data_IF_063003720714
#
_entry.id   IF_063003720714
#
_cell.length_a   1.000
_cell.length_b   1.000
_cell.length_c   1.000
_cell.angle_alpha   90.00
_cell.angle_beta   90.00
_cell.angle_gamma   90.00
#
_symmetry.space_group_name_H-M   'P 1'
#
loop_
_entity.id
_entity.type
_entity.pdbx_description
1 polymer ?
#
# COMPACT_ATOMS: atom_id res chain seq x y z
N UNK A 1 59.20 -22.31 0.71
CA UNK A 1 57.97 -22.66 1.95
C UNK A 1 58.45 -21.40 2.79
N UNK A 2 58.20 -20.29 2.66
CA UNK A 2 57.84 -19.67 3.98
C UNK A 2 57.52 -18.05 2.97
N UNK A 3 56.63 -17.87 2.73
CA UNK A 3 55.61 -16.38 2.26
C UNK A 3 54.26 -16.53 2.44
N UNK A 4 53.61 -16.82 3.04
CA UNK A 4 51.93 -16.66 3.12
C UNK A 4 51.39 -16.70 4.43
N UNK A 5 52.23 -16.78 5.73
CA UNK A 5 51.52 -16.94 6.67
C UNK A 5 51.33 -15.46 7.28
N UNK A 6 51.91 -14.11 7.14
CA UNK A 6 52.06 -12.82 7.98
C UNK A 6 51.03 -12.21 7.73
N UNK A 7 50.00 -11.94 6.44
CA UNK A 7 48.79 -11.06 6.14
C UNK A 7 48.02 -11.46 7.00
N UNK A 8 47.63 -12.83 7.21
CA UNK A 8 46.17 -12.98 8.04
C UNK A 8 45.82 -12.54 9.36
N UNK A 9 47.13 -12.11 9.91
CA UNK A 9 47.45 -11.62 11.31
C UNK A 9 47.25 -10.40 11.88
N UNK A 10 47.94 -9.20 10.65
CA UNK A 10 47.51 -8.25 10.78
C UNK A 10 46.38 -7.19 10.65
N UNK A 11 45.63 -8.10 9.58
CA UNK A 11 43.87 -7.61 9.57
C UNK A 11 43.12 -7.94 10.63
N UNK A 12 43.32 -9.43 11.72
CA UNK A 12 42.29 -9.66 12.05
C UNK A 12 42.56 -8.28 13.55
N UNK A 13 43.33 -7.77 13.23
CA UNK A 13 44.48 -6.52 14.63
C UNK A 13 43.69 -5.21 14.27
N UNK A 14 43.19 -4.98 13.05
CA UNK A 14 42.57 -3.64 12.53
C UNK A 14 40.74 -4.02 12.83
N UNK A 15 40.22 -5.02 12.43
CA UNK A 15 39.13 -5.47 12.79
C UNK A 15 38.66 -5.46 14.10
N UNK A 16 39.86 -5.12 15.33
CA UNK A 16 38.93 -5.19 16.93
C UNK A 16 39.49 -4.22 17.31
N UNK A 17 39.90 -3.11 16.70
CA UNK A 17 40.04 -1.69 17.28
C UNK A 17 38.89 -0.17 16.91
N UNK A 18 38.02 -0.80 16.34
CA UNK A 18 37.18 0.38 16.12
C UNK A 18 35.61 -0.32 16.34
N UNK A 19 35.06 -1.38 16.91
CA UNK A 19 33.86 -1.93 16.72
C UNK A 19 33.03 -2.01 18.08
N UNK A 20 33.08 -0.70 19.16
CA UNK A 20 32.09 -0.76 19.84
C UNK A 20 31.41 0.72 19.89
N UNK A 21 31.70 1.76 19.32
CA UNK A 21 31.22 2.55 19.75
C UNK A 21 30.15 2.51 17.73
N UNK A 22 31.15 2.85 16.65
CA UNK A 22 30.27 2.84 15.56
C UNK A 22 29.14 1.89 15.23
N UNK A 23 29.13 0.64 15.82
CA UNK A 23 28.15 -0.15 15.79
C UNK A 23 27.23 -0.18 16.66
N UNK A 24 27.20 0.65 18.01
CA UNK A 24 26.25 1.26 19.12
C UNK A 24 25.75 2.71 18.32
N UNK A 25 26.37 3.48 17.58
CA UNK A 25 26.01 4.37 17.22
C UNK A 25 24.67 4.17 15.84
N UNK A 26 25.19 3.35 14.91
CA UNK A 26 24.13 2.43 13.96
C UNK A 26 23.26 1.36 14.54
N UNK A 27 23.11 1.24 15.25
CA UNK A 27 22.16 1.12 16.49
C UNK A 27 21.80 1.76 17.35
N UNK A 28 22.22 2.87 18.08
CA UNK A 28 21.39 3.96 18.47
C UNK A 28 20.54 4.90 17.61
N UNK A 29 21.05 5.46 16.55
CA UNK A 29 20.24 5.90 14.98
C UNK A 29 19.23 4.82 14.46
N UNK A 30 19.41 3.90 15.21
CA UNK A 30 18.47 2.37 14.31
C UNK A 30 17.24 2.57 15.25
N UNK A 31 17.15 2.78 16.13
CA UNK A 31 16.01 2.52 17.47
C UNK A 31 15.58 4.29 18.08
N UNK A 32 15.73 5.29 17.02
CA UNK A 32 14.26 5.91 17.46
C UNK A 32 13.14 5.36 17.77
N UNK A 33 12.67 5.04 18.53
CA UNK A 33 11.26 4.69 18.72
C UNK A 33 10.43 5.79 18.14
N UNK A 34 10.01 5.30 17.06
CA UNK A 34 9.11 6.13 16.19
C UNK A 34 7.62 6.00 17.13
N UNK A 35 7.11 7.52 17.86
CA UNK A 35 6.07 7.27 18.48
C UNK A 35 5.19 7.55 17.46
N UNK A 36 4.32 6.50 17.04
CA UNK A 36 3.39 6.59 16.20
C UNK A 36 2.06 7.50 16.55
N UNK A 37 2.27 8.56 15.86
CA UNK A 37 0.92 9.88 15.42
C UNK A 37 -0.12 8.86 15.57
N UNK A 38 -1.11 9.14 16.59
CA UNK A 38 -2.92 8.61 15.79
C UNK A 38 -3.55 10.13 15.37
N UNK A 39 -4.19 10.30 14.37
CA UNK A 39 -4.91 11.52 13.60
C UNK A 39 -6.13 11.01 13.44
N UNK A 40 -7.39 11.49 14.24
CA UNK A 40 -8.54 11.39 13.70
C UNK A 40 -9.39 11.98 12.91
N UNK A 41 -10.11 11.22 12.28
CA UNK A 41 -10.91 12.09 11.11
C UNK A 41 -11.88 12.48 11.62
N UNK A 42 -12.03 13.99 11.25
CA UNK A 42 -13.87 14.66 11.51
C UNK A 42 -14.59 13.71 10.87
N UNK A 43 -16.00 13.14 11.09
CA UNK A 43 -17.26 12.56 11.21
C UNK A 43 -17.57 13.05 9.45
N UNK A 44 -17.95 12.41 8.56
CA UNK A 44 -18.98 13.17 7.54
C UNK A 44 -19.97 14.17 7.54
N UNK A 45 -20.10 13.97 8.65
CA UNK A 45 -22.33 14.95 8.67
C UNK A 45 -21.77 16.39 9.48
N UNK A 46 -20.62 17.11 9.54
CA UNK A 46 -20.28 18.40 9.91
C UNK A 46 -20.75 19.11 8.57
N UNK A 47 -22.31 19.22 8.26
CA UNK A 47 -22.35 20.82 7.77
C UNK A 47 -20.86 22.06 8.03
N UNK A 48 -20.92 22.52 6.94
CA UNK A 48 -19.52 23.59 6.27
C UNK A 48 -19.63 24.45 7.59
N UNK A 49 -18.47 24.69 8.04
CA UNK A 49 -18.20 26.24 8.16
C UNK A 49 -16.21 25.71 8.96
N UNK A 50 -15.27 26.14 8.31
CA UNK A 50 -13.88 26.08 9.48
C UNK A 50 -13.19 24.33 9.33
N UNK A 51 -13.28 24.06 8.12
CA UNK A 51 -12.81 22.47 8.19
C UNK A 51 -10.46 22.34 8.17
N UNK A 52 -10.34 22.77 9.11
CA UNK A 52 -8.94 23.35 9.28
C UNK A 52 -8.32 21.83 9.99
N UNK A 53 -9.12 20.96 10.71
CA UNK A 53 -8.71 19.75 11.16
C UNK A 53 -8.47 18.81 10.45
N UNK A 54 -9.26 18.34 9.47
CA UNK A 54 -9.06 17.40 8.28
C UNK A 54 -8.10 18.13 7.10
N UNK A 55 -7.88 19.07 7.03
CA UNK A 55 -6.88 19.50 6.26
C UNK A 55 -5.50 18.95 6.94
N UNK A 56 -5.49 19.66 8.25
CA UNK A 56 -4.67 19.64 8.96
C UNK A 56 -3.66 18.11 9.04
N UNK A 57 -4.87 16.89 9.28
CA UNK A 57 -4.81 15.45 9.06
C UNK A 57 -3.99 14.85 7.84
N UNK A 58 -4.74 15.40 6.88
CA UNK A 58 -4.36 15.27 5.26
C UNK A 58 -3.20 16.03 5.34
N UNK A 59 -2.32 16.51 5.57
CA UNK A 59 -1.45 17.30 5.37
C UNK A 59 -0.14 16.76 6.11
N UNK A 60 0.01 15.91 7.36
CA UNK A 60 0.26 15.60 8.00
C UNK A 60 0.37 14.14 7.59
N UNK A 61 -0.46 13.82 7.05
CA UNK A 61 -0.27 12.42 6.53
C UNK A 61 0.90 12.33 5.07
N UNK A 62 0.89 13.59 4.45
CA UNK A 62 1.37 13.52 2.78
C UNK A 62 2.42 13.75 3.34
N UNK A 63 2.96 14.56 4.38
CA UNK A 63 4.28 14.87 4.73
C UNK A 63 5.02 13.66 5.68
N UNK A 64 4.72 12.72 6.33
CA UNK A 64 4.91 11.60 6.36
C UNK A 64 5.12 10.22 5.45
N UNK A 65 4.35 10.47 4.61
CA UNK A 65 4.51 9.94 3.23
C UNK A 65 5.66 9.95 2.21
N UNK A 66 5.94 11.47 2.06
CA UNK A 66 6.86 12.08 1.58
C UNK A 66 8.25 12.12 1.90
N UNK A 67 8.22 12.04 3.44
CA UNK A 67 9.56 11.41 4.00
C UNK A 67 9.19 9.87 3.90
N UNK A 68 9.05 9.51 3.39
CA UNK A 68 9.10 7.95 3.26
C UNK A 68 9.14 6.88 4.49
N UNK A 69 7.78 7.35 5.35
CA UNK A 69 7.32 6.13 5.99
C UNK A 69 6.10 5.82 5.81
N UNK A 70 5.67 4.30 6.77
CA UNK A 70 4.62 4.06 6.57
C UNK A 70 3.96 4.64 7.34
N UNK A 71 2.24 4.37 6.58
CA UNK A 71 1.30 5.23 7.38
C UNK A 71 0.14 3.74 7.38
N UNK A 72 -0.91 4.29 8.41
CA UNK A 72 -2.06 3.38 8.62
C UNK A 72 -2.94 3.91 8.15
N UNK A 73 -3.74 3.90 7.25
CA UNK A 73 -5.07 4.38 6.70
C UNK A 73 -6.48 3.89 6.58
N UNK A 74 -7.25 4.66 6.73
CA UNK A 74 -8.57 3.58 6.64
C UNK A 74 -9.32 3.84 4.94
N UNK A 75 -10.06 2.78 4.81
CA UNK A 75 -10.31 2.80 3.38
C UNK A 75 -11.85 2.28 3.30
N UNK A 76 -12.67 2.94 2.06
CA UNK A 76 -13.95 1.78 1.90
C UNK A 76 -14.57 0.34 1.95
N UNK A 77 -13.25 -0.32 2.53
CA UNK A 77 -12.95 -1.62 2.69
C UNK A 77 -12.57 -2.07 4.16
N UNK A 78 -11.22 -2.00 4.14
CA UNK A 78 -10.83 -2.47 5.41
C UNK A 78 -9.47 -1.13 5.76
N UNK A 79 -8.97 -1.37 7.22
CA UNK A 79 -7.78 -0.92 7.27
C UNK A 79 -6.42 -1.29 5.98
N UNK A 80 -5.67 -0.01 6.22
CA UNK A 80 -4.55 -0.39 5.02
C UNK A 80 -3.06 0.19 5.55
N UNK A 81 -2.01 0.01 5.29
CA UNK A 81 -0.65 0.20 5.81
C UNK A 81 -0.56 0.62 4.16
N UNK A 82 -0.02 1.58 3.80
CA UNK A 82 0.36 2.44 2.77
C UNK A 82 1.96 3.17 2.78
N UNK A 83 2.75 3.43 1.61
CA UNK A 83 3.77 4.32 1.79
C UNK A 83 3.67 4.45 -0.06
N UNK A 84 4.75 5.89 -0.46
CA UNK A 84 5.07 6.11 -1.95
C UNK A 84 5.16 4.77 -2.64
N UNK A 85 4.78 4.61 -3.72
CA UNK A 85 4.83 3.63 -4.14
C UNK A 85 6.06 3.55 -4.91
N UNK A 86 6.66 4.47 -5.61
CA UNK A 86 8.02 4.80 -5.96
C UNK A 86 9.08 5.38 -4.82
N UNK A 87 9.05 4.91 -3.27
CA UNK A 87 9.88 5.14 -2.76
C UNK A 87 10.52 3.55 -2.34
N UNK A 88 11.50 2.89 -2.90
CA UNK A 88 11.56 1.62 -2.34
C UNK A 88 12.15 1.12 -1.38
N UNK A 89 12.45 2.12 -0.49
CA UNK A 89 13.12 2.04 0.90
C UNK A 89 11.86 1.59 1.67
N UNK A 90 10.87 2.63 1.49
CA UNK A 90 9.41 2.60 2.20
C UNK A 90 8.65 1.58 1.53
N UNK A 91 8.71 0.87 0.61
CA UNK A 91 7.85 -0.42 0.04
C UNK A 91 8.85 -1.77 0.63
N UNK A 92 10.01 -1.67 0.82
CA UNK A 92 10.82 -2.50 1.53
C UNK A 92 10.18 -2.64 3.40
N UNK A 93 10.07 -1.42 4.07
CA UNK A 93 9.46 -1.29 5.39
C UNK A 93 8.48 -1.64 5.30
N UNK A 94 7.70 -1.62 4.52
CA UNK A 94 5.72 -2.51 4.00
C UNK A 94 6.26 -4.36 4.28
N UNK A 95 7.01 -4.16 3.74
CA UNK A 95 7.49 -6.09 3.73
C UNK A 95 7.69 -6.59 4.95
N UNK A 96 8.75 -5.95 5.61
CA UNK A 96 9.35 -5.98 6.93
C UNK A 96 8.34 -5.71 7.98
N UNK A 97 7.29 -4.87 7.77
CA UNK A 97 6.04 -4.63 8.74
C UNK A 97 5.17 -5.87 9.03
N UNK A 98 4.95 -6.48 7.36
CA UNK A 98 3.92 -7.59 7.09
C UNK A 98 4.69 -9.06 7.34
N UNK A 99 5.81 -9.16 7.60
CA UNK A 99 6.33 -10.42 7.46
C UNK A 99 5.67 -10.77 5.88
N UNK A 100 5.66 -10.24 5.08
CA UNK A 100 4.94 -10.64 3.74
C UNK A 100 6.18 -11.45 2.93
N UNK A 101 5.92 -12.52 2.45
CA UNK A 101 6.76 -12.77 1.20
C UNK A 101 7.17 -11.55 0.38
N UNK A 102 8.46 -11.49 -0.71
CA UNK A 102 8.40 -10.32 -0.88
C UNK A 102 7.70 -10.40 -2.58
N UNK A 103 7.42 -11.87 -2.85
CA UNK A 103 6.48 -12.30 -4.18
C UNK A 103 5.31 -12.25 -4.11
N UNK A 104 4.33 -11.65 -2.99
CA UNK A 104 2.92 -11.43 -2.66
C UNK A 104 2.92 -9.71 -3.13
N UNK A 105 2.22 -9.60 -4.42
CA UNK A 105 2.29 -7.88 -5.02
C UNK A 105 1.79 -7.10 -4.12
N UNK A 106 1.73 -5.87 -4.12
CA UNK A 106 0.90 -4.48 -3.03
C UNK A 106 0.52 -4.54 -4.38
N UNK A 107 -1.26 -3.80 -4.17
CA UNK A 107 -1.89 -2.99 -4.92
C UNK A 107 -1.41 -1.72 -4.79
N UNK A 108 -1.46 -0.89 -5.92
CA UNK A 108 -1.41 0.82 -5.94
C UNK A 108 -2.89 1.44 -5.92
N UNK A 109 -2.67 2.68 -5.02
CA UNK A 109 -3.71 3.39 -4.99
C UNK A 109 -3.67 4.37 -5.74
N UNK A 110 -4.80 5.16 -6.64
CA UNK A 110 -4.34 6.47 -7.09
C UNK A 110 -5.66 7.88 -6.64
N UNK A 111 -5.66 9.04 -7.24
CA UNK A 111 -6.55 9.83 -6.81
C UNK A 111 -8.27 9.95 -7.24
N UNK A 112 -7.74 9.32 -9.15
CA UNK A 112 -8.35 9.78 -9.86
C UNK A 112 -8.00 8.50 -11.24
N UNK A 113 -9.08 8.26 -12.05
CA UNK A 113 -9.14 7.39 -12.68
C UNK A 113 -8.26 7.72 -13.98
N UNK A 114 -8.04 8.59 -14.17
CA UNK A 114 -7.15 9.43 -15.34
C UNK A 114 -5.91 9.20 -14.92
N UNK A 115 -4.99 8.68 -13.78
CA UNK A 115 -3.97 9.13 -13.00
C UNK A 115 -3.56 7.00 -13.06
N UNK A 116 -4.56 6.10 -13.51
CA UNK A 116 -4.62 5.04 -13.88
C UNK A 116 -3.51 4.40 -15.29
N UNK A 117 -3.76 5.30 -15.87
CA UNK A 117 -3.48 5.83 -17.46
C UNK A 117 -1.59 5.52 -17.50
N UNK A 118 -1.22 6.74 -16.35
CA UNK A 118 0.03 6.96 -15.89
C UNK A 118 1.22 5.91 -15.58
N UNK A 119 0.48 4.67 -14.97
CA UNK A 119 0.75 3.22 -14.77
C UNK A 119 0.52 2.48 -14.56
N UNK A 120 -0.81 2.36 -15.54
CA UNK A 120 -1.02 0.70 -15.93
C UNK A 120 -0.90 0.99 -17.41
N UNK A 121 -1.05 0.24 -18.29
CA UNK A 121 -1.23 -0.41 -19.68
C UNK A 121 -2.72 -0.79 -19.67
N UNK A 122 -3.64 0.32 -19.57
CA UNK A 122 -5.35 -0.22 -19.58
C UNK A 122 -5.49 -0.61 -21.01
N UNK A 123 -6.43 -1.30 -21.29
CA UNK A 123 -7.46 -2.04 -22.66
C UNK A 123 -8.44 -2.46 -22.59
N UNK A 124 -9.20 -1.82 -21.35
CA UNK A 124 -10.56 -2.03 -21.35
C UNK A 124 -11.36 -0.50 -22.07
N UNK A 125 -12.82 -0.51 -21.82
CA UNK A 125 -12.85 1.06 -22.11
C UNK A 125 -13.20 1.76 -20.66
N UNK A 126 -12.79 3.06 -20.87
CA UNK A 126 -13.04 3.85 -19.81
C UNK A 126 -14.16 4.08 -19.07
N UNK A 127 -15.47 3.66 -19.68
CA UNK A 127 -16.88 3.37 -18.94
C UNK A 127 -16.84 2.06 -17.98
N UNK A 128 -16.02 1.11 -18.56
CA UNK A 128 -15.76 -0.24 -17.26
C UNK A 128 -14.94 0.72 -16.17
N UNK A 129 -14.30 1.14 -16.04
CA UNK A 129 -13.25 1.96 -15.02
C UNK A 129 -14.64 2.37 -14.19
N UNK A 130 -15.02 3.42 -14.93
CA UNK A 130 -16.29 4.25 -14.06
C UNK A 130 -17.45 3.58 -13.71
N UNK A 131 -17.60 2.42 -13.70
CA UNK A 131 -18.39 1.58 -13.47
C UNK A 131 -17.56 0.45 -11.98
N UNK A 132 -16.88 0.34 -12.29
CA UNK A 132 -15.75 -0.75 -10.86
C UNK A 132 -15.02 0.44 -10.16
N UNK A 133 -14.75 1.73 -10.21
CA UNK A 133 -14.06 2.57 -9.86
C UNK A 133 -14.36 4.16 -9.53
N UNK A 134 -14.36 5.05 -8.21
CA UNK A 134 -14.00 4.19 -6.91
C UNK A 134 -15.14 3.40 -6.35
N UNK A 135 -14.40 2.49 -5.78
CA UNK A 135 -15.44 1.01 -5.25
C UNK A 135 -13.98 0.08 -4.51
N UNK A 136 -14.85 -0.57 -4.03
CA UNK A 136 -14.12 -2.13 -3.62
C UNK A 136 -13.50 -3.01 -4.26
N UNK A 137 -12.94 -2.83 -5.55
CA UNK A 137 -12.41 -3.35 -6.66
C UNK A 137 -11.06 -2.98 -6.70
N UNK A 138 -10.33 -3.94 -7.12
CA UNK A 138 -8.94 -3.99 -7.58
C UNK A 138 -8.65 -4.16 -9.02
N UNK A 139 -8.15 -3.42 -9.70
CA UNK A 139 -8.21 -3.91 -11.47
C UNK A 139 -6.69 -4.21 -11.52
N UNK A 140 -6.76 -5.06 -12.04
CA UNK A 140 -5.10 -5.72 -12.59
C UNK A 140 -4.55 -5.65 -13.72
N UNK A 141 -3.95 -4.93 -14.37
CA UNK A 141 -3.50 -4.47 -15.49
C UNK A 141 -1.61 -5.02 -15.84
N UNK A 142 -1.46 -4.81 -17.19
CA UNK A 142 0.11 -4.49 -17.34
C UNK A 142 0.67 -3.61 -16.79
N UNK A 143 1.49 -3.51 -16.18
CA UNK A 143 2.26 -2.38 -15.56
C UNK A 143 3.14 -0.95 -16.59
N UNK A 144 2.71 0.11 -16.47
CA UNK A 144 3.87 0.94 -17.44
C UNK A 144 5.13 0.86 -16.83
N UNK A 145 6.48 1.43 -17.21
CA UNK A 145 7.86 1.38 -17.04
C UNK A 145 7.89 2.77 -16.07
N UNK A 146 6.95 3.63 -16.06
CA UNK A 146 6.72 4.72 -14.63
C UNK A 146 6.95 4.02 -13.11
N UNK A 147 5.98 3.18 -13.36
CA UNK A 147 6.21 2.55 -11.79
C UNK A 147 7.95 1.96 -11.45
N UNK A 148 8.31 2.25 -10.12
CA UNK A 148 9.19 2.07 -9.53
C UNK A 148 9.65 0.47 -9.38
N UNK A 149 10.71 -0.18 -10.14
CA UNK A 149 10.75 -1.39 -10.65
C UNK A 149 10.88 -2.55 -9.19
N UNK A 150 11.38 -2.13 -8.12
CA UNK A 150 11.11 -2.43 -6.82
C UNK A 150 10.03 -3.00 -6.35
N UNK A 151 8.50 -1.79 -6.71
CA UNK A 151 7.63 -2.27 -6.32
C UNK A 151 7.39 -3.50 -7.04
N UNK A 152 6.66 -5.24 -6.47
CA UNK A 152 6.56 -6.13 -7.22
C UNK A 152 7.66 -6.64 -8.67
N UNK A 153 8.73 -6.65 -8.00
CA UNK A 153 9.98 -6.95 -8.91
C UNK A 153 9.47 -8.42 -9.86
N UNK A 154 8.66 -9.14 -9.18
CA UNK A 154 8.56 -10.42 -9.77
C UNK A 154 7.09 -10.80 -10.66
N UNK A 155 6.57 -9.78 -11.08
CA UNK A 155 5.39 -9.50 -11.76
C UNK A 155 5.67 -8.48 -12.49
N UNK A 156 5.10 -8.63 -14.05
CA UNK A 156 4.57 -7.56 -15.22
C UNK A 156 2.95 -6.69 -14.69
N UNK A 157 2.36 -7.49 -13.93
CA UNK A 157 0.69 -7.21 -13.66
C UNK A 157 1.34 -6.33 -12.11
N UNK A 158 0.50 -5.12 -12.13
CA UNK A 158 -0.04 -4.27 -11.03
C UNK A 158 -1.29 -4.26 -11.06
N UNK A 159 -1.86 -3.92 -9.46
CA UNK A 159 -3.47 -3.85 -9.21
C UNK A 159 -3.39 -2.71 -8.79
N UNK A 160 -4.29 -1.99 -9.03
CA UNK A 160 -4.75 -0.54 -9.26
C UNK A 160 -5.92 -0.19 -8.42
N UNK A 161 -6.19 0.33 -7.52
CA UNK A 161 -7.63 0.93 -7.34
C UNK A 161 -7.92 2.24 -6.72
N UNK A 162 -9.15 3.08 -6.72
CA UNK A 162 -9.13 4.28 -6.20
C UNK A 162 -10.65 3.95 -5.06
N UNK A 163 -10.15 3.51 -3.86
CA UNK A 163 -11.29 3.54 -2.82
C UNK A 163 -12.41 4.90 -2.90
N UNK A 164 -13.24 4.18 -2.88
CA UNK A 164 -14.40 4.81 -2.65
C UNK A 164 -14.32 5.47 -1.18
N UNK A 165 -13.58 6.66 -0.73
CA UNK A 165 -13.12 6.80 0.48
C UNK A 165 -12.09 8.13 0.33
N UNK A 166 -13.03 9.57 0.63
CA UNK A 166 -13.22 10.75 0.22
C UNK A 166 -11.56 11.51 0.46
N UNK A 167 -11.24 10.63 1.63
CA UNK A 167 -9.54 11.04 2.34
C UNK A 167 -8.54 10.78 1.25
N UNK A 168 -8.85 9.19 1.10
CA UNK A 168 -8.25 8.74 0.45
C UNK A 168 -7.82 9.17 -1.10
N UNK A 169 -8.72 8.99 -2.15
CA UNK A 169 -8.59 10.08 -2.96
C UNK A 169 -7.61 11.25 -3.10
N UNK A 170 -8.14 12.16 -2.06
CA UNK A 170 -7.54 13.42 -1.89
C UNK A 170 -6.10 13.17 -1.06
N UNK A 171 -5.79 12.28 -0.51
CA UNK A 171 -4.40 12.05 -0.23
C UNK A 171 -3.31 11.49 -1.31
N UNK A 172 -3.78 10.57 -2.14
CA UNK A 172 -3.38 10.18 -3.33
C UNK A 172 -3.17 11.12 -4.76
N UNK A 173 -4.00 12.31 -4.56
CA UNK A 173 -3.93 13.67 -4.92
C UNK A 173 -3.16 15.00 -4.62
N UNK A 174 -2.64 14.70 -3.35
CA UNK A 174 -1.75 15.88 -2.79
C UNK A 174 -0.32 15.01 -2.85
N UNK A 175 -0.23 13.66 -3.12
CA UNK A 175 1.20 13.05 -2.89
C UNK A 175 1.47 13.33 -4.13
N UNK A 176 1.16 13.04 -5.33
CA UNK A 176 1.03 13.25 -6.48
C UNK A 176 2.32 12.17 -7.38
N UNK A 177 1.28 10.56 -6.69
CA UNK A 177 1.92 9.68 -7.06
C UNK A 177 1.32 8.83 -6.45
N UNK A 178 1.22 7.49 -6.46
CA UNK A 178 0.33 6.54 -6.34
C UNK A 178 0.69 6.00 -4.70
N UNK A 179 -0.15 5.48 -3.98
CA UNK A 179 0.32 4.76 -2.94
C UNK A 179 0.25 3.29 -3.44
N UNK A 180 1.63 3.02 -2.56
CA UNK A 180 1.45 1.33 -2.44
C UNK A 180 0.57 0.60 -1.23
N UNK A 181 -0.66 0.05 -1.74
CA UNK A 181 -0.87 0.11 -0.50
C UNK A 181 -1.38 -1.90 -0.32
N UNK A 182 -1.99 -2.31 1.25
CA UNK A 182 -1.73 -3.45 1.65
C UNK A 182 -2.87 -3.58 2.49
N UNK A 183 -3.35 -4.65 3.33
CA UNK A 183 -3.85 -4.47 4.49
C UNK A 183 -3.48 -4.19 5.68
N UNK A 184 -4.16 -3.47 6.93
CA UNK A 184 -3.20 -3.51 7.95
C UNK A 184 -3.34 -4.23 8.94
N UNK A 185 -2.17 -5.25 8.71
CA UNK A 185 -2.53 -6.80 9.63
C UNK A 185 -1.18 -7.45 9.17
N UNK A 186 -0.50 -7.98 10.45
CA UNK A 186 0.17 -9.22 10.16
C UNK A 186 -0.20 -10.23 9.04
N UNK A 187 0.84 -10.34 7.56
CA UNK A 187 0.21 -11.48 6.56
C UNK A 187 -0.48 -12.47 7.16
N UNK A 188 -1.60 -13.20 6.29
CA UNK A 188 -2.16 -14.49 6.78
C UNK A 188 -3.12 -14.05 8.18
N UNK A 189 -3.07 -13.09 8.91
CA UNK A 189 -3.91 -12.66 9.65
C UNK A 189 -5.70 -12.08 9.16
N UNK A 190 -6.84 -11.86 10.40
CA UNK A 190 -7.84 -11.50 9.70
C UNK A 190 -7.59 -9.91 9.50
N UNK A 191 -8.62 -9.15 8.56
CA UNK A 191 -8.16 -7.83 8.32
C UNK A 191 -8.93 -7.07 9.00
N UNK A 192 -8.28 -5.75 9.29
CA UNK A 192 -8.62 -4.52 10.23
C UNK A 192 -9.99 -3.49 10.20
N UNK A 193 -10.62 -3.67 10.55
CA UNK A 193 -12.21 -2.86 10.24
C UNK A 193 -11.73 -1.60 11.48
N UNK A 194 -10.95 -1.65 12.72
CA UNK A 194 -11.18 -0.71 13.42
C UNK A 194 -9.68 -0.41 14.15
N UNK A 195 -8.89 0.41 14.54
CA UNK A 195 -7.67 0.78 14.66
C UNK A 195 -7.05 0.31 16.00
N UNK A 196 -7.89 -0.29 16.71
CA UNK A 196 -7.73 -1.14 17.97
C UNK A 196 -6.85 -2.20 17.69
N UNK A 197 -7.50 -2.90 16.35
CA UNK A 197 -7.23 -4.23 15.72
C UNK A 197 -6.08 -4.45 15.73
N UNK A 198 -4.75 -3.82 15.00
CA UNK A 198 -3.73 -3.45 14.63
C UNK A 198 -2.40 -2.78 15.74
N UNK A 199 -3.08 -2.75 16.51
CA UNK A 199 -2.16 -1.48 17.73
C UNK A 199 -0.74 -2.45 17.80
N UNK A 200 -0.68 -3.53 17.37
CA UNK A 200 0.59 -4.39 17.43
C UNK A 200 1.64 -4.06 16.60
N UNK A 201 1.21 -3.31 15.59
CA UNK A 201 1.59 -2.56 14.42
C UNK A 201 1.92 -1.26 14.60
N UNK A 202 1.60 -0.37 15.31
CA UNK A 202 1.33 0.72 15.82
C UNK A 202 3.51 1.36 16.03
N UNK A 203 3.74 0.55 16.51
CA UNK A 203 5.55 0.91 16.90
C UNK A 203 6.11 0.90 15.63
N UNK A 204 5.82 0.53 14.36
CA UNK A 204 6.39 0.14 13.08
C UNK A 204 6.06 1.25 11.70
N UNK A 205 4.87 1.86 12.25
CA UNK A 205 4.18 2.63 11.63
C UNK A 205 4.34 4.34 12.03
N UNK A 206 4.34 5.32 11.24
CA UNK A 206 4.74 6.50 11.78
C UNK A 206 3.48 7.14 12.21
N UNK A 207 2.44 7.06 11.44
CA UNK A 207 1.24 7.76 11.22
C UNK A 207 -0.19 6.27 11.46
N UNK A 208 -0.56 6.47 12.41
CA UNK A 208 -2.37 5.94 11.95
C UNK A 208 -3.79 7.06 11.82
N UNK A 209 -3.89 7.18 10.82
CA UNK A 209 -5.26 8.20 10.37
C UNK A 209 -6.46 6.79 10.98
N UNK A 210 -7.53 7.39 12.02
CA UNK A 210 -8.32 6.74 12.51
C UNK A 210 -9.92 7.57 11.72
N UNK A 211 -10.09 6.64 10.99
CA UNK A 211 -11.39 7.19 9.76
C UNK A 211 -12.90 6.45 10.64
N UNK A 212 -12.45 5.85 11.98
CA UNK A 212 -13.59 5.55 12.47
C UNK A 212 -13.30 3.76 11.91
N UNK A 213 -15.25 2.87 13.11
CA UNK A 213 -15.08 1.58 12.15
C UNK A 213 -15.76 1.67 10.65
N UNK A 214 -14.96 0.76 9.83
CA UNK A 214 -15.37 0.22 8.57
C UNK A 214 -16.31 -0.91 8.28
N UNK A 215 -17.38 -0.58 7.85
CA UNK A 215 -18.77 -1.31 7.30
C UNK A 215 -18.59 -2.40 6.41
N UNK A 216 -18.38 -3.55 6.95
CA UNK A 216 -19.12 -4.75 6.85
C UNK A 216 -18.96 -5.85 7.95
N UNK A 217 -19.89 -6.71 8.43
CA UNK A 217 -19.30 -8.00 9.76
C UNK A 217 -18.19 -8.84 8.48
N UNK A 218 -18.02 -8.75 7.11
CA UNK A 218 -17.39 -9.56 6.32
C UNK A 218 -16.08 -9.62 6.36
N UNK A 219 -15.39 -8.22 6.79
CA UNK A 219 -14.17 -8.09 6.86
C UNK A 219 -13.38 -8.48 5.83
N UNK A 220 -13.97 -8.42 4.60
CA UNK A 220 -13.64 -8.57 2.88
C UNK A 220 -12.61 -7.68 2.62
N UNK A 221 -11.41 -7.48 2.06
CA UNK A 221 -10.88 -6.87 1.16
C UNK A 221 -12.00 -6.70 -0.42
N UNK A 222 -11.38 -5.76 -0.71
CA UNK A 222 -11.55 -5.37 -2.29
C UNK A 222 -11.73 -6.69 -2.92
N UNK A 223 -13.04 -6.84 -3.75
CA UNK A 223 -12.48 -7.90 -4.99
C UNK A 223 -11.35 -7.65 -6.22
N UNK A 224 -10.49 -8.88 -6.21
CA UNK A 224 -9.12 -8.52 -7.03
C UNK A 224 -9.05 -8.97 -8.71
N UNK A 225 -9.44 -8.69 -9.61
CA UNK A 225 -9.86 -9.21 -11.22
C UNK A 225 -8.72 -8.31 -11.97
N UNK A 226 -8.63 -9.47 -12.60
CA UNK A 226 -7.33 -9.32 -13.54
C UNK A 226 -7.82 -9.09 -15.01
N UNK A 227 -7.96 -8.02 -15.55
CA UNK A 227 -7.94 -7.46 -16.73
C UNK A 227 -6.87 -6.59 -18.01
N UNK A 228 -5.82 -7.78 -17.56
CA UNK A 228 -4.85 -7.58 -18.55
C UNK A 228 -5.18 -8.50 -20.15
N UNK A 229 -5.51 -9.23 -19.68
CA UNK A 229 -6.06 -9.54 -21.12
C UNK A 229 -7.17 -9.45 -21.72
N UNK A 230 -7.16 -8.43 -23.14
CA UNK A 230 -8.22 -7.92 -23.79
C UNK A 230 -9.55 -8.78 -23.82
N UNK A 231 -10.25 -8.32 -23.89
CA UNK A 231 -11.83 -8.93 -23.86
C UNK A 231 -12.40 -10.23 -22.63
N UNK A 232 -11.45 -10.52 -21.78
CA UNK A 232 -11.79 -11.52 -21.12
C UNK A 232 -11.12 -11.19 -19.66
N UNK A 233 -11.78 -11.84 -18.39
CA UNK A 233 -11.82 -11.75 -16.95
C UNK A 233 -11.16 -12.78 -16.48
N UNK A 234 -10.11 -12.76 -15.21
CA UNK A 234 -10.16 -13.47 -14.02
C UNK A 234 -10.24 -13.41 -12.61
N UNK A 235 -10.88 -13.92 -11.52
CA UNK A 235 -11.19 -13.26 -10.10
C UNK A 235 -9.54 -14.18 -9.51
N UNK A 236 -9.17 -13.05 -8.94
CA UNK A 236 -7.67 -13.50 -8.89
C UNK A 236 -7.97 -13.93 -6.91
N UNK A 237 -9.13 -12.44 -6.64
CA UNK A 237 -9.23 -12.81 -4.94
C UNK A 237 -11.00 -12.48 -5.06
N UNK A 238 -11.69 -13.49 -4.39
CA UNK A 238 -13.08 -12.93 -4.36
C UNK A 238 -13.14 -12.22 -3.15
N UNK A 239 -13.95 -10.86 -2.97
CA UNK A 239 -14.09 -9.63 -2.15
C UNK A 239 -15.38 -9.50 -1.51
N UNK A 240 -15.50 -8.21 -0.96
CA UNK A 240 -17.10 -8.13 -0.87
C UNK A 240 -17.82 -7.60 -1.96
N UNK A 241 -17.31 -7.43 -3.03
CA UNK A 241 -17.98 -6.96 -4.35
C UNK A 241 -18.21 -7.92 -5.39
N UNK A 242 -17.57 -9.19 -5.27
CA UNK A 242 -17.56 -10.50 -5.89
C UNK A 242 -18.47 -10.53 -6.97
N UNK A 243 -19.86 -10.83 -6.72
CA UNK A 243 -20.96 -10.92 -7.37
C UNK A 243 -21.40 -9.51 -8.30
N UNK A 244 -21.27 -8.39 -7.95
CA UNK A 244 -21.79 -7.24 -8.60
C UNK A 244 -20.01 -6.78 -9.68
N UNK A 245 -19.07 -6.93 -9.00
CA UNK A 245 -18.03 -7.11 -9.97
C UNK A 245 -17.95 -8.22 -11.37
N UNK A 246 -18.38 -9.02 -11.09
CA UNK A 246 -18.96 -10.13 -11.94
C UNK A 246 -20.26 -9.98 -12.89
N UNK A 247 -21.68 -9.07 -12.58
CA UNK A 247 -22.21 -9.24 -13.28
C UNK A 247 -21.88 -7.80 -13.85
N UNK A 248 -21.03 -6.96 -13.46
CA UNK A 248 -20.42 -5.64 -14.87
C UNK A 248 -19.88 -6.38 -15.63
N UNK A 249 -18.71 -7.26 -15.26
CA UNK A 249 -17.57 -7.84 -16.43
C UNK A 249 -18.70 -8.24 -17.11
N UNK A 250 -19.37 -9.44 -16.94
CA UNK A 250 -19.83 -10.61 -17.94
C UNK A 250 -21.37 -9.88 -18.53
N UNK A 251 -22.17 -9.08 -17.87
CA UNK A 251 -23.50 -8.94 -18.24
C UNK A 251 -23.60 -7.66 -18.86
N UNK A 252 -22.86 -6.70 -18.76
CA UNK A 252 -22.88 -5.36 -18.75
C UNK A 252 -21.63 -4.84 -20.35
N UNK A 253 -20.67 -5.49 -19.82
CA UNK A 253 -19.61 -5.74 -21.05
C UNK A 253 -19.08 -6.99 -21.78
N UNK A 254 -19.55 -8.07 -21.62
CA UNK A 254 -19.69 -9.18 -21.80
C UNK A 254 -18.14 -9.96 -22.15
N UNK A 255 -17.51 -9.75 -20.99
CA UNK A 255 -16.19 -10.05 -20.49
C UNK A 255 -16.36 -11.42 -20.72
N UNK A 256 -15.18 -12.45 -21.27
CA UNK A 256 -15.15 -14.13 -21.47
C UNK A 256 -14.34 -13.91 -19.96
N UNK A 257 -14.41 -15.03 -18.93
CA UNK A 257 -13.53 -15.60 -17.90
C UNK A 257 -12.24 -16.49 -18.73
N UNK A 258 -11.52 -16.10 -17.70
CA UNK A 258 -10.37 -16.80 -18.20
C UNK A 258 -10.35 -17.81 -17.73
N UNK A 259 -10.10 -18.62 -18.02
CA UNK A 259 -9.79 -20.61 -18.05
C UNK A 259 -8.32 -20.50 -17.49
N UNK A 260 -7.59 -21.03 -16.49
CA UNK A 260 -6.07 -21.08 -15.92
C UNK A 260 -5.12 -21.98 -17.89
#
# INVERSE_FOLDING_TARGET
MKSVCNIAVELIKYRRAHSSTASRWLREEMCKELKTKVLRLPPPTAHQEGHTDGAEVLSCTVKALKEGHVVALPTDTIYGLACLAQDSEAIRKIYDIKGRNGQKPLAICVGESQDIYKYCKVKVKEELLGDLLPGPVTLVFERSEVLNTDLNPFTSLVGVRIPDHAFMRRLCQMCGEPLALTSANISSHISTVEVHEFQDLWPRVALVVDGGPIGDQSRLGSTVVDLSVLGKYRIIRPGCALSSTVDVLEHKYGLLFLEE
#
